data_IF_932539885744
#
_entry.id   IF_932539885744
#
_cell.length_a   1.000
_cell.length_b   1.000
_cell.length_c   1.000
_cell.angle_alpha   90.00
_cell.angle_beta   90.00
_cell.angle_gamma   90.00
#
_symmetry.space_group_name_H-M   'P 1'
#
loop_
_entity.id
_entity.type
_entity.pdbx_description
1 polymer ?
#
# COMPACT_ATOMS: atom_id res chain seq x y z
N UNK A 1 2.64 21.88 -2.59
CA UNK A 1 2.68 20.78 -3.97
C UNK A 1 3.93 19.45 -3.89
N UNK A 2 4.91 19.39 -2.69
CA UNK A 2 5.88 18.11 -2.71
C UNK A 2 4.91 17.49 -2.20
N UNK A 3 4.67 17.46 -1.04
CA UNK A 3 4.18 16.25 -0.35
C UNK A 3 2.80 15.63 -0.94
N UNK A 4 2.24 15.93 -1.98
CA UNK A 4 0.82 15.26 -3.01
C UNK A 4 1.85 14.19 -4.09
N UNK A 5 3.29 14.95 -4.67
CA UNK A 5 3.87 14.14 -5.49
C UNK A 5 4.17 12.88 -4.75
N UNK A 6 5.14 12.88 -3.66
CA UNK A 6 5.67 12.30 -2.90
C UNK A 6 4.63 10.85 -2.22
N UNK A 7 3.38 11.12 -2.35
CA UNK A 7 2.22 10.15 -1.71
C UNK A 7 1.93 9.56 -3.26
N UNK A 8 1.31 10.17 -4.12
CA UNK A 8 1.30 9.70 -5.34
C UNK A 8 2.35 8.37 -6.09
N UNK A 9 3.75 9.10 -5.57
CA UNK A 9 4.75 7.56 -6.35
C UNK A 9 4.40 6.76 -5.17
N UNK A 10 4.45 6.84 -3.75
CA UNK A 10 4.16 5.72 -2.86
C UNK A 10 3.26 5.03 -3.69
N UNK A 11 1.90 5.52 -3.63
CA UNK A 11 0.77 4.89 -4.30
C UNK A 11 1.07 3.54 -5.57
N UNK A 12 1.73 4.55 -6.54
CA UNK A 12 2.19 3.84 -7.83
C UNK A 12 3.10 2.50 -7.69
N UNK A 13 4.43 3.15 -6.48
CA UNK A 13 4.73 1.64 -6.36
C UNK A 13 4.40 0.40 -5.42
N UNK A 14 3.09 0.80 -4.56
CA UNK A 14 2.12 0.28 -4.13
C UNK A 14 1.55 -0.82 -4.92
N UNK A 15 0.93 -0.03 -5.77
CA UNK A 15 0.10 -0.79 -7.22
C UNK A 15 0.73 -1.75 -8.31
N UNK A 16 2.59 -0.91 -8.10
CA UNK A 16 3.49 -2.10 -9.04
C UNK A 16 3.71 -3.10 -8.37
N UNK A 17 4.00 -2.56 -6.86
CA UNK A 17 4.65 -3.90 -5.88
C UNK A 17 3.45 -5.24 -5.58
N UNK A 18 1.97 -4.57 -6.14
CA UNK A 18 1.15 -5.38 -5.85
C UNK A 18 0.86 -7.18 -6.96
N UNK A 19 1.68 -6.29 -8.26
CA UNK A 19 1.41 -6.78 -9.36
C UNK A 19 2.49 -7.34 -10.04
N UNK A 20 3.52 -6.94 -9.29
CA UNK A 20 4.79 -6.84 -9.40
C UNK A 20 5.38 -8.60 -9.32
N UNK A 21 5.35 -9.17 -9.79
CA UNK A 21 5.82 -10.82 -9.40
C UNK A 21 7.25 -11.34 -9.72
N UNK A 22 7.94 -10.57 -10.38
CA UNK A 22 9.81 -10.52 -9.93
C UNK A 22 10.21 -10.16 -8.99
N UNK A 23 10.55 -11.58 -7.90
CA UNK A 23 11.27 -10.84 -6.94
C UNK A 23 12.58 -10.46 -6.78
N UNK A 24 13.17 -10.09 -7.76
CA UNK A 24 14.58 -9.65 -8.07
C UNK A 24 14.26 -8.16 -8.73
N UNK A 25 13.19 -7.14 -8.66
CA UNK A 25 12.79 -6.05 -9.55
C UNK A 25 13.63 -4.86 -9.05
N UNK A 26 14.28 -4.31 -9.99
CA UNK A 26 15.52 -2.99 -9.65
C UNK A 26 15.22 -1.75 -9.25
N UNK A 27 13.43 -2.15 -8.76
CA UNK A 27 12.88 -0.76 -8.43
C UNK A 27 12.97 -1.04 -6.96
N UNK A 28 13.94 -0.19 -6.45
CA UNK A 28 14.33 -0.52 -4.76
C UNK A 28 13.07 -0.19 -4.09
N UNK A 29 12.02 0.65 -4.66
CA UNK A 29 10.71 1.54 -3.93
C UNK A 29 9.53 0.25 -4.47
N UNK A 30 9.65 -1.23 -5.29
CA UNK A 30 8.90 -2.20 -5.41
C UNK A 30 9.62 -3.06 -4.37
N UNK A 31 10.69 -3.21 -4.07
CA UNK A 31 10.98 -3.99 -2.84
C UNK A 31 10.72 -3.82 -1.81
N UNK A 32 11.16 -2.53 -1.60
CA UNK A 32 10.76 -1.58 -0.01
C UNK A 32 9.26 -2.12 0.52
N UNK A 33 8.41 -1.58 -0.72
CA UNK A 33 6.71 -2.21 -0.49
C UNK A 33 6.24 -3.49 -0.41
N UNK A 34 6.59 -4.54 -1.38
CA UNK A 34 6.60 -5.93 -1.29
C UNK A 34 7.00 -6.28 0.32
N UNK A 35 8.29 -5.96 1.03
CA UNK A 35 8.72 -5.99 2.64
C UNK A 35 7.40 -5.82 3.19
N UNK A 36 6.93 -4.08 3.10
CA UNK A 36 5.56 -4.03 4.16
C UNK A 36 4.36 -4.79 3.50
N UNK A 37 4.09 -5.09 2.30
CA UNK A 37 3.00 -6.00 2.09
C UNK A 37 3.46 -7.51 2.97
N UNK A 38 4.13 -7.99 2.58
CA UNK A 38 4.54 -8.81 3.49
C UNK A 38 4.62 -9.24 4.94
N UNK A 39 5.01 -7.86 5.61
CA UNK A 39 4.90 -7.59 6.70
C UNK A 39 2.94 -7.55 7.10
N UNK A 40 2.50 -6.88 6.45
CA UNK A 40 0.87 -6.54 6.62
C UNK A 40 0.56 -7.90 6.85
N UNK A 41 0.84 -8.31 6.42
CA UNK A 41 0.09 -9.98 6.18
C UNK A 41 0.24 -10.95 7.44
N UNK A 42 1.64 -10.75 7.99
CA UNK A 42 1.46 -11.48 9.13
C UNK A 42 1.92 -10.62 10.65
N UNK A 43 1.41 -9.44 10.06
CA UNK A 43 1.68 -8.28 11.31
C UNK A 43 0.30 -8.78 12.32
N UNK A 44 0.35 -9.13 13.68
CA UNK A 44 -0.63 -9.69 14.40
C UNK A 44 -1.28 -8.36 14.97
N UNK A 45 -0.46 -7.42 14.95
CA UNK A 45 -0.91 -5.88 15.51
C UNK A 45 -1.27 -4.99 14.80
N UNK A 46 -1.30 -5.20 13.57
CA UNK A 46 -2.08 -4.45 12.01
C UNK A 46 -2.74 -3.65 12.55
N UNK A 47 -4.19 -4.09 13.08
CA UNK A 47 -5.24 -3.78 13.57
C UNK A 47 -5.10 -2.92 15.36
N UNK A 48 -4.20 -3.01 15.76
CA UNK A 48 -3.92 -2.61 17.13
C UNK A 48 -3.44 -1.06 16.99
N UNK A 49 -3.21 -0.06 15.59
CA UNK A 49 -2.72 0.75 15.90
C UNK A 49 -0.86 0.54 16.22
N UNK A 50 -0.73 -0.09 16.94
CA UNK A 50 0.73 -0.24 17.52
C UNK A 50 1.83 -0.62 16.10
N UNK A 51 1.49 -0.72 15.23
CA UNK A 51 2.24 -0.71 14.36
C UNK A 51 2.65 0.14 13.38
N UNK A 52 3.70 1.48 13.50
CA UNK A 52 3.75 2.25 12.34
C UNK A 52 4.26 2.05 10.92
N UNK A 53 4.59 0.56 10.94
CA UNK A 53 4.97 0.38 9.29
C UNK A 53 3.13 -0.30 8.87
N UNK A 54 2.32 -1.03 9.71
CA UNK A 54 1.02 -0.88 9.17
C UNK A 54 0.15 -0.19 8.68
N UNK A 55 0.37 1.25 10.24
CA UNK A 55 -0.17 2.62 10.12
C UNK A 55 0.02 3.46 8.96
N UNK A 56 0.88 3.49 8.40
CA UNK A 56 1.54 4.27 7.50
C UNK A 56 1.10 3.50 5.87
N UNK A 57 0.97 2.18 5.95
CA UNK A 57 0.16 1.75 4.67
C UNK A 57 -1.08 1.25 5.02
N UNK A 58 -1.98 1.81 5.72
CA UNK A 58 -3.12 2.30 5.74
C UNK A 58 -3.91 3.37 5.77
N UNK A 59 -3.11 4.40 6.13
CA UNK A 59 -3.48 5.80 5.33
C UNK A 59 -3.14 6.00 4.10
N UNK A 60 -2.08 5.29 3.37
CA UNK A 60 -1.93 5.67 1.86
C UNK A 60 -2.85 4.66 1.40
N UNK A 61 -3.23 3.62 1.52
CA UNK A 61 -4.36 2.38 1.33
C UNK A 61 -5.79 3.63 1.27
N UNK A 62 -6.37 3.82 2.20
CA UNK A 62 -7.14 4.63 2.84
C UNK A 62 -7.05 6.22 1.65
N UNK A 63 -6.15 6.55 1.93
CA UNK A 63 -6.36 8.50 0.81
C UNK A 63 -6.36 7.52 -0.56
N UNK A 64 -5.78 6.26 -0.91
CA UNK A 64 -5.72 6.23 -2.83
C UNK A 64 -7.38 5.38 -2.62
N UNK A 65 -8.37 5.01 -1.72
CA UNK A 65 -9.39 4.45 -1.51
C UNK A 65 -10.30 5.40 -1.93
N UNK A 66 -10.19 6.40 -1.31
CA UNK A 66 -10.94 7.94 -1.37
C UNK A 66 -10.91 8.34 -3.21
N UNK A 67 -9.58 8.28 -3.87
CA UNK A 67 -9.37 8.49 -5.27
C UNK A 67 -9.78 7.39 -6.20
N UNK A 68 -9.66 6.05 -5.39
CA UNK A 68 -9.65 5.27 -6.54
C UNK A 68 -11.32 5.07 -7.20
N UNK A 69 -11.66 4.83 -8.34
CA UNK A 69 -12.67 4.30 -8.98
C UNK A 69 -13.03 2.74 -9.58
N UNK A 70 -11.37 2.49 -9.18
CA UNK A 70 -11.31 0.97 -10.16
C UNK A 70 -12.18 -0.01 -8.85
N UNK A 71 -13.00 -0.97 -9.55
CA UNK A 71 -13.99 -1.80 -9.22
C UNK A 71 -13.14 -3.06 -8.88
N UNK A 72 -12.01 -3.71 -9.77
CA UNK A 72 -11.15 -4.50 -9.33
C UNK A 72 -10.24 -4.34 -8.88
N UNK A 73 -9.80 -3.40 -7.82
CA UNK A 73 -8.09 -2.96 -7.54
C UNK A 73 -7.84 -3.56 -7.10
N UNK A 74 -6.24 -3.47 -7.27
CA UNK A 74 -5.28 -4.97 -6.74
C UNK A 74 -4.26 -4.46 -5.25
N UNK A 75 -5.06 -3.33 -4.97
CA UNK A 75 -4.25 -2.57 -4.11
C UNK A 75 -5.14 -3.83 -2.34
N UNK A 76 -4.29 -4.06 -1.80
CA UNK A 76 -5.11 -4.84 -0.54
C UNK A 76 -5.43 -3.46 0.37
N UNK A 77 -6.38 -4.08 0.83
CA UNK A 77 -7.31 -3.35 1.87
C UNK A 77 -7.84 -2.17 0.78
N UNK A 78 -8.02 -1.76 0.02
CA UNK A 78 -8.45 -0.73 -1.30
C UNK A 78 -10.00 -1.06 -0.88
N UNK A 79 -10.19 -1.89 -1.51
CA UNK A 79 -11.95 -2.46 -1.40
C UNK A 79 -12.36 -2.36 0.04
N UNK A 80 -11.99 -2.90 1.00
CA UNK A 80 -11.92 -2.75 2.58
C UNK A 80 -12.19 -1.50 2.83
N UNK A 81 -11.53 -0.25 2.65
CA UNK A 81 -11.44 1.11 2.72
C UNK A 81 -12.15 1.91 2.27
N UNK A 82 -12.96 1.44 0.59
CA UNK A 82 -14.15 1.47 0.26
C UNK A 82 -15.20 1.19 0.45
N UNK A 83 -15.51 0.05 0.98
CA UNK A 83 -16.93 -0.33 1.58
C UNK A 83 -16.99 0.23 2.95
N UNK A 84 -16.07 1.01 3.69
CA UNK A 84 -16.12 1.79 5.22
C UNK A 84 -16.71 2.99 4.83
#
# INVERSE_FOLDING_TARGET
QARRLSIQRCILSLLHACTCRDANCRLASCQKMKKVIMHTKQCKRKHTHNCPICKQLFALCWYHAKHCREIKCQVPYCLTFKQK
#
